data_IF_422387316718
#
_entry.id   IF_422387316718
#
_cell.length_a   1.000
_cell.length_b   1.000
_cell.length_c   1.000
_cell.angle_alpha   90.00
_cell.angle_beta   90.00
_cell.angle_gamma   90.00
#
_symmetry.space_group_name_H-M   'P 1'
#
loop_
_entity.id
_entity.type
_entity.pdbx_description
1 polymer ?
#
# COMPACT_ATOMS: atom_id res chain seq x y z
N UNK A 1 12.09 39.87 3.11
CA UNK A 1 13.03 38.62 3.65
C UNK A 1 13.98 39.11 2.73
N UNK A 2 15.32 39.30 2.85
CA UNK A 2 16.19 39.06 1.76
C UNK A 2 15.85 37.24 1.66
N UNK A 3 16.25 36.77 0.71
CA UNK A 3 15.40 35.72 0.16
C UNK A 3 14.05 35.67 -0.13
N UNK A 4 13.99 35.71 -1.70
CA UNK A 4 12.40 35.74 -2.49
C UNK A 4 12.43 35.19 -3.79
N UNK A 5 12.59 33.12 -3.61
CA UNK A 5 11.91 32.84 -4.71
C UNK A 5 12.54 31.41 -4.49
N UNK A 6 12.37 30.90 -3.05
CA UNK A 6 12.49 29.55 -3.71
C UNK A 6 11.32 28.75 -3.63
N UNK A 7 10.81 28.95 -4.97
CA UNK A 7 9.59 28.46 -5.24
C UNK A 7 9.67 27.53 -6.91
N UNK A 8 10.58 26.65 -6.30
CA UNK A 8 10.42 25.61 -7.65
C UNK A 8 9.79 24.37 -6.18
N UNK A 9 8.34 24.57 -6.47
CA UNK A 9 7.64 23.70 -6.14
C UNK A 9 7.15 22.13 -6.52
N UNK A 10 8.78 21.33 -6.24
CA UNK A 10 8.67 19.85 -6.52
C UNK A 10 7.79 19.49 -5.50
N UNK A 11 6.36 19.51 -6.16
CA UNK A 11 5.21 19.03 -5.42
C UNK A 11 5.28 17.53 -5.84
N UNK A 12 6.48 16.88 -4.83
CA UNK A 12 6.22 15.15 -4.54
C UNK A 12 4.68 14.97 -3.98
N UNK A 13 4.12 15.02 -4.77
CA UNK A 13 2.71 14.33 -4.15
C UNK A 13 3.07 12.91 -3.81
N UNK A 14 2.74 12.77 -2.76
CA UNK A 14 3.41 11.76 -2.27
C UNK A 14 3.37 10.31 -3.07
N UNK A 15 4.18 10.02 -3.63
CA UNK A 15 4.38 8.72 -4.31
C UNK A 15 5.05 7.47 -3.12
N UNK A 16 3.92 6.72 -2.91
CA UNK A 16 4.12 5.72 -1.65
C UNK A 16 5.61 4.71 -2.62
N UNK A 17 6.48 4.87 -1.81
CA UNK A 17 7.92 4.40 -2.53
C UNK A 17 7.58 3.26 -2.88
N UNK A 18 7.80 2.65 -3.99
CA UNK A 18 7.39 1.18 -4.18
C UNK A 18 8.37 0.36 -3.18
N UNK A 19 7.68 -0.52 -3.05
CA UNK A 19 7.87 -1.17 -1.70
C UNK A 19 9.15 -2.24 -1.74
N UNK A 20 10.01 -2.17 -0.95
CA UNK A 20 10.89 -2.51 -1.42
C UNK A 20 11.05 -3.68 -1.67
N UNK A 21 12.22 -4.10 -2.98
CA UNK A 21 12.44 -5.42 -3.50
C UNK A 21 12.59 -6.41 -2.37
N UNK A 22 12.05 -7.80 -1.99
CA UNK A 22 12.62 -8.30 -0.89
C UNK A 22 11.58 -8.66 0.33
N UNK A 23 11.25 -7.20 0.27
CA UNK A 23 9.89 -7.52 1.35
C UNK A 23 8.52 -8.24 0.52
N UNK A 24 7.51 -9.65 1.12
CA UNK A 24 6.82 -9.94 0.94
C UNK A 24 5.80 -9.32 0.77
N UNK A 25 5.13 -9.06 -0.15
CA UNK A 25 4.38 -8.30 -0.90
C UNK A 25 2.67 -8.96 -0.68
N UNK A 26 1.92 -8.45 0.66
CA UNK A 26 0.92 -9.32 0.70
C UNK A 26 -0.52 -8.75 1.09
N UNK A 27 -1.21 -9.28 0.34
CA UNK A 27 -2.78 -8.60 0.50
C UNK A 27 -3.52 -9.17 0.74
N UNK A 28 -4.01 -8.47 2.22
CA UNK A 28 -4.75 -9.03 2.93
C UNK A 28 -6.53 -8.77 2.84
N UNK A 29 -7.41 -9.40 2.47
CA UNK A 29 -8.46 -9.24 2.37
C UNK A 29 -9.75 -8.99 3.16
N UNK A 30 -10.53 -8.39 3.98
CA UNK A 30 -11.21 -8.47 4.51
C UNK A 30 -12.96 -8.48 4.74
N UNK A 31 -13.48 -9.58 4.22
CA UNK A 31 -15.08 -9.65 4.05
C UNK A 31 -15.91 -10.22 4.90
N UNK A 32 -16.80 -8.81 4.82
CA UNK A 32 -17.95 -9.20 6.28
C UNK A 32 -18.85 -9.59 5.92
N UNK A 33 -19.71 -11.08 6.03
CA UNK A 33 -20.82 -11.31 5.57
C UNK A 33 -22.46 -10.96 5.99
N UNK A 34 -23.39 -10.63 5.92
CA UNK A 34 -24.82 -10.05 5.99
C UNK A 34 -24.60 -11.01 7.32
N UNK A 35 -24.16 -12.31 8.36
CA UNK A 35 -24.20 -12.77 9.33
C UNK A 35 -23.41 -12.34 10.48
N UNK A 36 -22.40 -11.20 10.05
CA UNK A 36 -21.60 -11.13 10.55
C UNK A 36 -20.57 -11.17 10.54
N UNK A 37 -20.22 -12.56 9.98
CA UNK A 37 -18.87 -13.25 9.91
C UNK A 37 -17.46 -12.78 8.98
N UNK A 38 -16.44 -12.84 9.49
CA UNK A 38 -15.47 -12.15 9.00
C UNK A 38 -14.75 -13.39 8.22
N UNK A 39 -14.94 -12.81 7.46
CA UNK A 39 -13.41 -13.98 5.81
C UNK A 39 -12.59 -13.22 5.71
N UNK A 40 -11.34 -14.20 6.31
CA UNK A 40 -9.94 -13.36 5.90
C UNK A 40 -9.05 -14.01 4.67
N UNK A 41 -8.24 -13.16 3.87
CA UNK A 41 -8.20 -14.07 2.69
C UNK A 41 -6.65 -13.11 2.44
N UNK A 42 -5.36 -13.88 2.14
CA UNK A 42 -4.29 -13.62 2.11
C UNK A 42 -3.62 -14.16 0.96
N UNK A 43 -3.05 -13.09 0.20
CA UNK A 43 -2.19 -13.13 -1.01
C UNK A 43 -1.02 -12.69 -0.93
N UNK A 44 0.11 -13.60 -1.90
CA UNK A 44 1.27 -13.19 -1.60
C UNK A 44 1.59 -12.95 -2.99
N UNK A 45 1.55 -11.96 -3.37
CA UNK A 45 1.66 -10.97 -5.03
C UNK A 45 2.93 -11.49 -5.21
N UNK A 46 4.11 -11.84 -4.27
CA UNK A 46 5.59 -12.32 -5.05
C UNK A 46 5.31 -14.11 -5.50
N UNK A 47 5.25 -14.80 -4.97
CA UNK A 47 4.74 -15.81 -4.71
C UNK A 47 3.56 -16.76 -5.61
N UNK A 48 2.59 -15.72 -5.71
CA UNK A 48 1.28 -16.39 -5.98
C UNK A 48 0.49 -17.46 -4.83
N UNK A 49 0.89 -17.25 -3.57
CA UNK A 49 0.21 -18.30 -2.78
C UNK A 49 -1.22 -17.58 -2.52
N UNK A 50 -2.00 -18.52 -2.48
CA UNK A 50 -3.15 -17.78 -1.33
C UNK A 50 -3.36 -18.77 -0.46
N UNK A 51 -3.92 -18.03 0.66
CA UNK A 51 -4.02 -18.47 2.22
C UNK A 51 -5.92 -17.87 2.41
N UNK A 52 -6.50 -18.85 2.88
CA UNK A 52 -7.94 -18.77 3.65
C UNK A 52 -8.20 -19.08 4.77
#
# INVERSE_FOLDING_TARGET
CSGSSCLSASRSQVGIPPAPRGVPQIEVTFDIDANGIVHVSAKDKGTGREQQ
#
